data_IF_298736467353
#
_entry.id   IF_298736467353
#
_cell.length_a   1.000
_cell.length_b   1.000
_cell.length_c   1.000
_cell.angle_alpha   90.00
_cell.angle_beta   90.00
_cell.angle_gamma   90.00
#
_symmetry.space_group_name_H-M   'P 1'
#
loop_
_entity.id
_entity.type
_entity.pdbx_description
1 polymer ?
#
# COMPACT_ATOMS: atom_id res chain seq x y z
N UNK A 1 29.42 -69.62 -13.83
CA UNK A 1 30.66 -69.06 -14.32
C UNK A 1 29.64 -67.45 -14.05
N UNK A 2 29.82 -66.89 -12.61
CA UNK A 2 31.30 -66.17 -12.05
C UNK A 2 31.90 -65.34 -13.29
N UNK A 3 31.91 -63.76 -12.80
CA UNK A 3 32.46 -61.98 -13.62
C UNK A 3 31.42 -61.51 -13.76
N UNK A 4 30.71 -59.88 -12.92
CA UNK A 4 31.23 -59.34 -11.78
C UNK A 4 30.20 -58.58 -11.38
N UNK A 5 30.65 -58.44 -9.87
CA UNK A 5 30.11 -57.35 -8.77
C UNK A 5 30.81 -56.07 -9.09
N UNK A 6 30.60 -54.96 -8.39
CA UNK A 6 31.43 -53.74 -8.40
C UNK A 6 31.63 -52.93 -8.98
N UNK A 7 31.38 -51.77 -8.90
CA UNK A 7 31.19 -50.98 -8.01
C UNK A 7 30.60 -49.33 -8.54
N UNK A 8 30.15 -48.47 -8.38
CA UNK A 8 30.08 -47.29 -7.23
C UNK A 8 31.04 -46.22 -7.17
N UNK A 9 29.92 -45.25 -8.16
CA UNK A 9 30.64 -43.64 -8.04
C UNK A 9 29.05 -42.78 -8.50
N UNK A 10 28.57 -42.88 -7.96
CA UNK A 10 28.28 -41.59 -6.99
C UNK A 10 29.26 -40.50 -7.65
N UNK A 11 28.36 -40.12 -8.94
CA UNK A 11 28.74 -38.86 -9.33
C UNK A 11 26.81 -38.00 -8.62
N UNK A 12 27.65 -37.60 -7.22
CA UNK A 12 28.35 -35.88 -7.11
C UNK A 12 28.62 -35.00 -7.97
N UNK A 13 27.39 -34.56 -8.33
CA UNK A 13 27.57 -33.00 -9.13
C UNK A 13 27.09 -32.51 -7.96
N UNK A 14 27.83 -31.98 -7.45
CA UNK A 14 28.04 -30.87 -6.25
C UNK A 14 26.89 -30.04 -6.07
N UNK A 15 26.11 -30.28 -4.92
CA UNK A 15 25.16 -29.25 -4.44
C UNK A 15 25.76 -27.51 -4.60
N UNK A 16 25.45 -27.03 -5.60
CA UNK A 16 25.59 -25.73 -5.48
C UNK A 16 24.09 -25.48 -4.97
N UNK A 17 23.35 -25.72 -3.92
CA UNK A 17 22.58 -24.69 -3.23
C UNK A 17 22.77 -23.10 -3.44
N UNK A 18 23.14 -22.66 -4.58
CA UNK A 18 22.52 -21.42 -4.37
C UNK A 18 22.08 -21.11 -3.48
N UNK A 19 22.39 -20.21 -2.41
CA UNK A 19 22.01 -20.00 -1.38
C UNK A 19 20.84 -18.78 -2.01
N UNK A 20 19.69 -18.93 -2.20
CA UNK A 20 18.72 -18.28 -2.43
C UNK A 20 18.42 -17.68 -1.42
N UNK A 21 19.09 -16.19 -1.33
CA UNK A 21 18.53 -14.98 -0.80
C UNK A 21 16.74 -15.29 -1.00
N UNK A 22 15.63 -15.92 -0.53
CA UNK A 22 14.23 -15.72 -0.62
C UNK A 22 14.02 -14.74 -0.04
N UNK A 23 14.80 -13.26 -0.45
CA UNK A 23 13.94 -11.84 -0.04
C UNK A 23 12.87 -12.35 -0.89
N UNK A 24 11.84 -11.96 -0.50
CA UNK A 24 10.44 -11.37 -0.68
C UNK A 24 10.30 -12.92 -2.16
N UNK A 25 9.49 -13.93 -1.20
CA UNK A 25 8.92 -14.75 -1.88
C UNK A 25 7.20 -14.10 -2.29
N UNK A 26 6.57 -13.64 -1.03
CA UNK A 26 5.73 -13.35 -0.19
C UNK A 26 5.21 -11.99 0.04
N UNK A 27 3.87 -11.35 -0.28
CA UNK A 27 3.87 -10.00 0.76
C UNK A 27 4.08 -10.36 2.17
N UNK A 28 3.65 -11.19 2.81
CA UNK A 28 4.12 -11.81 4.24
C UNK A 28 5.85 -11.88 4.32
N UNK A 29 6.06 -11.97 3.29
CA UNK A 29 8.01 -11.82 4.18
C UNK A 29 8.14 -10.09 3.96
N UNK A 30 7.77 -9.67 3.33
CA UNK A 30 7.59 -8.33 3.20
C UNK A 30 7.37 -7.54 4.26
N UNK A 31 6.53 -7.65 5.05
CA UNK A 31 5.48 -7.79 6.63
C UNK A 31 6.94 -7.44 7.39
N UNK A 32 7.77 -8.38 7.54
CA UNK A 32 8.65 -8.65 8.39
C UNK A 32 9.56 -7.38 8.67
N UNK A 33 9.70 -6.92 7.39
CA UNK A 33 10.95 -5.90 6.99
C UNK A 33 9.74 -4.41 7.81
N UNK A 34 8.33 -4.96 7.43
CA UNK A 34 7.92 -3.65 7.75
C UNK A 34 7.52 -3.45 9.06
N UNK A 35 6.99 -4.56 9.66
CA UNK A 35 6.83 -4.69 11.05
C UNK A 35 8.15 -4.00 12.17
N UNK A 36 9.38 -4.76 11.68
CA UNK A 36 10.83 -4.20 11.95
C UNK A 36 11.04 -2.88 12.32
N UNK A 37 10.17 -1.76 10.90
CA UNK A 37 10.47 -0.72 10.84
C UNK A 37 11.17 -0.48 9.69
N UNK A 38 11.92 -1.21 9.04
CA UNK A 38 12.40 -1.28 7.77
C UNK A 38 11.40 -0.80 6.57
N UNK A 39 11.53 0.36 6.31
CA UNK A 39 10.07 0.27 5.54
C UNK A 39 10.75 0.59 3.62
N UNK A 40 11.94 0.55 3.63
CA UNK A 40 13.12 0.64 2.65
C UNK A 40 12.83 -0.70 1.76
N UNK A 41 13.52 -1.50 2.87
CA UNK A 41 13.45 -2.90 2.62
C UNK A 41 12.03 -3.23 2.10
N UNK A 42 10.81 -3.08 3.15
CA UNK A 42 9.56 -3.61 2.71
C UNK A 42 9.05 -3.25 1.80
N UNK A 43 9.52 -1.68 1.01
CA UNK A 43 8.73 -1.40 -0.11
C UNK A 43 9.48 -2.14 -0.97
N UNK A 44 10.87 -2.23 -1.46
CA UNK A 44 11.32 -2.97 -1.94
C UNK A 44 10.85 -4.51 -2.86
N UNK A 45 10.53 -5.14 -1.32
CA UNK A 45 10.32 -6.93 -1.21
C UNK A 45 8.76 -6.24 -2.23
N UNK A 46 8.22 -5.94 -1.25
CA UNK A 46 6.57 -5.66 -1.80
C UNK A 46 6.18 -4.98 -3.54
N UNK A 47 7.75 -4.35 -3.74
CA UNK A 47 7.34 -3.78 -5.33
C UNK A 47 7.95 -5.15 -6.60
N UNK A 48 8.65 -6.44 -5.70
CA UNK A 48 9.21 -7.15 -6.65
C UNK A 48 7.72 -8.49 -6.68
N UNK A 49 7.02 -8.42 -5.42
CA UNK A 49 6.10 -9.12 -5.43
C UNK A 49 4.86 -8.40 -6.64
N UNK A 50 5.19 -6.56 -6.55
CA UNK A 50 3.82 -6.51 -7.47
C UNK A 50 4.07 -6.54 -8.70
N UNK A 51 5.15 -6.64 -8.70
CA UNK A 51 5.72 -6.81 -10.50
C UNK A 51 5.72 -8.16 -10.66
N UNK A 52 5.45 -8.95 -10.27
CA UNK A 52 4.57 -10.68 -10.15
C UNK A 52 3.24 -10.70 -10.28
N UNK A 53 2.68 -9.38 -9.86
CA UNK A 53 1.09 -9.25 -9.97
C UNK A 53 0.69 -9.10 -8.79
N UNK A 54 1.35 -9.28 -7.81
CA UNK A 54 0.36 -9.73 -6.27
C UNK A 54 -0.40 -8.04 -6.43
N UNK A 55 -1.33 -7.98 -6.60
CA UNK A 55 -2.17 -7.05 -6.34
C UNK A 55 -2.48 -6.16 -4.87
N UNK A 56 -1.86 -6.88 -3.83
CA UNK A 56 -2.20 -6.79 -2.50
C UNK A 56 -0.99 -5.76 -2.27
N UNK A 57 0.64 -6.50 -2.70
CA UNK A 57 1.59 -5.79 -2.99
C UNK A 57 1.54 -4.44 -3.26
N UNK A 58 1.18 -4.50 -4.87
CA UNK A 58 0.79 -3.29 -5.25
C UNK A 58 0.53 -2.13 -4.44
N UNK A 59 -0.58 -2.73 -3.89
CA UNK A 59 -1.95 -1.42 -2.93
C UNK A 59 -0.92 -0.73 -1.84
N UNK A 60 -0.26 -1.86 -1.28
CA UNK A 60 0.71 -1.28 -0.29
C UNK A 60 2.01 -0.39 -0.43
N UNK A 61 2.36 -0.73 -1.61
CA UNK A 61 3.47 0.10 -2.63
C UNK A 61 2.98 1.27 -2.97
N UNK A 62 1.81 1.37 -3.34
CA UNK A 62 0.74 2.63 -3.72
C UNK A 62 1.03 3.47 -2.65
N UNK A 63 0.16 2.80 -1.51
CA UNK A 63 0.09 3.75 -0.32
C UNK A 63 1.27 4.14 0.65
N UNK A 64 2.30 3.74 0.79
CA UNK A 64 3.18 3.93 1.10
C UNK A 64 4.06 4.94 0.37
N UNK A 65 3.94 4.87 -1.31
CA UNK A 65 4.37 6.49 -1.71
C UNK A 65 3.36 6.98 -1.63
N UNK A 66 2.00 7.44 -1.32
CA UNK A 66 1.26 8.45 -1.13
C UNK A 66 1.78 9.42 0.16
N UNK A 67 2.11 8.27 1.03
CA UNK A 67 2.22 9.03 2.38
C UNK A 67 3.78 9.51 2.58
N UNK A 68 4.74 8.90 2.30
CA UNK A 68 5.99 9.14 2.10
C UNK A 68 6.85 8.99 3.40
N UNK A 69 7.94 9.71 3.77
CA UNK A 69 8.52 9.85 5.31
C UNK A 69 7.76 10.24 6.24
N UNK A 70 6.91 11.08 5.82
CA UNK A 70 5.96 11.62 7.39
C UNK A 70 5.53 10.32 8.26
N UNK A 71 5.38 9.46 7.47
CA UNK A 71 4.80 8.32 8.11
C UNK A 71 5.85 6.94 7.83
N UNK A 72 6.46 6.57 7.02
CA UNK A 72 7.63 6.05 6.80
C UNK A 72 9.19 6.48 6.39
N UNK A 73 9.78 7.08 7.47
CA UNK A 73 10.88 7.36 7.84
C UNK A 73 11.73 6.25 6.60
N UNK A 74 12.95 7.22 5.52
CA UNK A 74 13.75 6.79 5.26
C UNK A 74 12.66 5.78 3.25
N UNK A 75 11.52 6.49 3.35
CA UNK A 75 10.82 6.33 1.89
C UNK A 75 10.39 7.62 1.38
N UNK A 76 10.96 8.34 0.45
CA UNK A 76 10.72 9.24 -0.18
C UNK A 76 9.09 9.39 -0.76
N UNK A 77 8.35 10.25 -0.60
CA UNK A 77 7.07 9.82 -1.37
C UNK A 77 6.77 10.29 -3.02
N UNK A 78 6.00 9.94 -3.79
CA UNK A 78 6.21 9.82 -4.87
C UNK A 78 4.73 9.57 -5.37
N UNK A 79 3.98 10.68 -5.32
CA UNK A 79 2.60 10.36 -5.58
C UNK A 79 2.06 10.15 -7.33
N UNK A 80 3.23 9.82 -8.01
CA UNK A 80 3.13 9.40 -9.66
C UNK A 80 3.24 8.41 -9.25
N UNK A 81 4.19 7.58 -8.52
CA UNK A 81 4.18 6.25 -8.46
C UNK A 81 2.66 6.16 -7.91
N UNK A 82 2.56 6.25 -6.53
CA UNK A 82 1.60 5.29 -5.81
C UNK A 82 0.53 5.51 -6.80
N UNK A 83 -0.07 6.68 -7.79
CA UNK A 83 -1.30 6.52 -8.74
C UNK A 83 -1.06 5.46 -9.64
N UNK A 84 0.45 5.00 -9.95
CA UNK A 84 0.80 3.61 -11.26
C UNK A 84 0.25 2.23 -10.05
N UNK A 85 0.73 1.93 -9.00
CA UNK A 85 0.85 1.14 -8.23
C UNK A 85 -0.81 1.12 -7.66
N UNK A 86 -1.26 2.11 -7.59
CA UNK A 86 -3.17 1.76 -6.55
C UNK A 86 -3.82 1.81 -8.18
N UNK A 87 -3.72 1.91 -9.39
CA UNK A 87 -4.56 2.01 -10.75
C UNK A 87 -4.30 0.12 -11.03
N UNK A 88 -3.05 0.03 -10.96
CA UNK A 88 -2.55 -1.37 -10.72
C UNK A 88 -3.17 -2.80 -10.10
N UNK A 89 -3.20 -2.27 -8.81
CA UNK A 89 -3.47 -2.95 -7.65
C UNK A 89 -5.16 -3.30 -8.01
N UNK A 90 -5.84 -1.99 -8.43
CA UNK A 90 -7.80 -2.63 -9.15
C UNK A 90 -8.71 -1.99 -7.47
N UNK A 91 -9.84 -2.86 -8.06
CA UNK A 91 -11.25 -2.52 -7.47
C UNK A 91 -10.94 -1.36 -6.62
N UNK A 92 -10.91 -1.36 -4.82
CA UNK A 92 -10.94 -0.47 -3.90
C UNK A 92 -9.51 0.45 -4.03
N UNK A 93 -8.45 0.39 -4.84
CA UNK A 93 -7.34 1.71 -4.67
C UNK A 93 -7.98 2.85 -6.26
N UNK A 94 -8.39 2.20 -7.20
CA UNK A 94 -8.81 2.56 -7.97
C UNK A 94 -9.24 4.23 -8.19
N UNK A 95 -9.96 4.33 -7.08
CA UNK A 95 -10.91 6.51 -7.05
C UNK A 95 -9.38 6.56 -5.69
N UNK A 96 -8.50 6.09 -5.16
CA UNK A 96 -7.48 6.62 -4.42
C UNK A 96 -6.32 7.57 -5.94
N UNK A 97 -6.41 6.15 -6.94
CA UNK A 97 -5.15 6.42 -7.90
C UNK A 97 -5.73 7.46 -8.74
N UNK A 98 -7.37 7.90 -8.72
CA UNK A 98 -7.96 8.74 -9.79
C UNK A 98 -7.75 9.88 -8.60
N UNK A 99 -7.84 9.90 -7.61
CA UNK A 99 -7.81 10.96 -6.45
C UNK A 99 -6.41 11.91 -7.23
N UNK A 100 -5.30 10.97 -6.31
CA UNK A 100 -3.90 11.52 -6.55
C UNK A 100 -3.66 11.95 -7.81
N UNK A 101 -3.90 11.19 -9.22
CA UNK A 101 -4.14 12.22 -10.49
C UNK A 101 -4.65 13.53 -10.79
N UNK A 102 -5.84 13.67 -9.40
CA UNK A 102 -6.79 14.64 -10.23
C UNK A 102 -5.61 16.09 -9.32
N UNK A 103 -5.08 15.68 -8.18
CA UNK A 103 -4.62 16.58 -7.24
C UNK A 103 -3.27 16.87 -7.99
N UNK A 104 -2.35 15.76 -8.82
CA UNK A 104 -1.21 16.22 -9.14
C UNK A 104 -1.44 17.36 -10.47
N UNK A 105 -2.35 17.25 -11.41
CA UNK A 105 -2.71 18.19 -11.85
C UNK A 105 -3.65 19.54 -12.10
N UNK A 106 -3.94 19.26 -10.45
CA UNK A 106 -4.49 20.81 -9.71
C UNK A 106 -4.23 20.50 -8.42
N UNK A 107 -3.03 20.83 -8.22
CA UNK A 107 -2.46 21.24 -6.86
C UNK A 107 -2.88 22.24 -5.82
N UNK A 108 -3.81 22.96 -6.83
CA UNK A 108 -4.86 23.82 -5.22
C UNK A 108 -5.38 23.74 -4.97
N UNK A 109 -5.69 24.53 -3.18
CA UNK A 109 -6.54 23.33 -2.04
C UNK A 109 -8.05 23.87 -2.65
N UNK A 110 -8.17 24.39 -3.29
CA UNK A 110 -9.74 25.08 -3.60
C UNK A 110 -10.34 23.41 -4.90
N UNK A 111 -9.37 23.14 -4.96
CA UNK A 111 -9.51 21.77 -6.27
C UNK A 111 -10.25 20.64 -5.26
N UNK A 112 -9.80 20.20 -3.66
CA UNK A 112 -9.55 19.21 -3.16
C UNK A 112 -10.95 18.80 -3.29
N UNK A 113 -12.21 19.26 -3.13
CA UNK A 113 -13.30 19.44 -3.13
C UNK A 113 -13.82 18.59 -4.39
N UNK A 114 -13.31 18.95 -5.70
CA UNK A 114 -13.47 18.53 -6.82
C UNK A 114 -12.97 17.44 -7.25
N UNK A 115 -11.91 17.14 -6.66
CA UNK A 115 -11.14 15.81 -6.69
C UNK A 115 -11.87 14.79 -6.04
N UNK A 116 -12.05 14.85 -4.67
CA UNK A 116 -12.92 13.78 -3.54
C UNK A 116 -14.03 13.29 -4.62
N UNK A 117 -14.74 13.90 -5.60
CA UNK A 117 -15.78 13.15 -6.81
C UNK A 117 -14.85 11.65 -6.76
N UNK A 118 -13.68 11.73 -7.08
CA UNK A 118 -12.86 11.04 -7.93
C UNK A 118 -13.02 9.42 -6.94
N UNK A 119 -13.10 9.66 -5.38
CA UNK A 119 -13.24 8.63 -4.44
C UNK A 119 -14.41 8.06 -4.50
N UNK A 120 -15.25 8.36 -5.19
CA UNK A 120 -16.78 7.62 -4.87
C UNK A 120 -16.87 6.45 -5.61
N UNK A 121 -17.01 5.58 -5.35
CA UNK A 121 -17.51 4.37 -5.57
C UNK A 121 -18.59 4.73 -7.08
N UNK A 122 -18.10 4.25 -8.75
CA UNK A 122 -19.52 5.19 -9.20
C UNK A 122 -20.33 3.85 -8.74
N UNK A 123 -21.49 5.09 -9.02
CA UNK A 123 -22.41 4.84 -8.42
C UNK A 123 -23.76 3.86 -9.82
N UNK A 124 -23.28 2.34 -9.55
CA UNK A 124 -23.80 1.66 -10.05
C UNK A 124 -25.16 2.14 -9.74
N UNK A 125 -26.29 2.25 -10.80
CA UNK A 125 -27.49 2.38 -10.44
C UNK A 125 -27.75 1.57 -10.30
N UNK A 126 -28.41 1.53 -8.80
CA UNK A 126 -29.27 0.42 -7.50
C UNK A 126 -30.52 -0.29 -8.48
N UNK A 127 -31.00 0.39 -9.40
CA UNK A 127 -32.18 0.29 -10.17
C UNK A 127 -32.14 -0.79 -11.45
N UNK A 128 -30.86 -0.85 -11.84
CA UNK A 128 -30.49 -1.87 -12.82
C UNK A 128 -30.27 -3.50 -12.33
N UNK A 129 -30.79 -4.18 -11.82
CA UNK A 129 -31.42 -5.41 -11.80
C UNK A 129 -30.08 -6.63 -11.20
N UNK A 130 -30.24 -6.26 -9.96
CA UNK A 130 -28.64 -8.03 -10.07
C UNK A 130 -29.70 -8.64 -9.43
N UNK A 131 -30.03 -10.41 -9.22
CA UNK A 131 -30.52 -11.09 -8.74
C UNK A 131 -29.55 -11.18 -7.60
N UNK A 132 -30.37 -11.99 -6.15
CA UNK A 132 -29.54 -12.08 -5.09
C UNK A 132 -28.75 -12.74 -5.21
N UNK A 133 -27.49 -11.96 -4.30
CA UNK A 133 -26.27 -12.52 -3.90
C UNK A 133 -25.85 -13.81 -4.61
N UNK A 134 -24.61 -13.97 -5.01
CA UNK A 134 -23.91 -15.04 -5.19
C UNK A 134 -23.09 -14.69 -3.77
N UNK A 135 -22.77 -15.74 -2.92
CA UNK A 135 -21.88 -16.09 -1.67
C UNK A 135 -20.64 -15.49 -2.18
N UNK A 136 -20.08 -14.89 -1.47
CA UNK A 136 -18.74 -13.54 -1.45
C UNK A 136 -18.27 -15.65 -0.81
N UNK A 137 -17.40 -15.93 -1.81
CA UNK A 137 -16.31 -16.47 -1.07
C UNK A 137 -15.72 -16.15 -0.36
N UNK A 138 -15.51 -16.63 0.78
CA UNK A 138 -15.22 -16.35 2.77
C UNK A 138 -13.51 -16.47 1.94
N UNK A 139 -12.56 -15.26 1.21
CA UNK A 139 -10.88 -15.59 1.21
C UNK A 139 -10.46 -15.54 2.86
N UNK A 140 -10.42 -17.15 3.47
CA UNK A 140 -9.45 -16.86 4.71
C UNK A 140 -8.09 -16.56 4.34
N UNK A 141 -8.04 -14.86 3.96
CA UNK A 141 -6.11 -14.58 4.14
C UNK A 141 -7.07 -13.69 5.46
N UNK A 142 -6.13 -14.07 6.65
CA UNK A 142 -5.73 -13.26 7.52
C UNK A 142 -6.07 -11.40 7.19
N UNK A 143 -6.98 -10.76 7.92
CA UNK A 143 -7.18 -9.03 6.90
C UNK A 143 -5.45 -9.02 7.39
N UNK A 144 -4.76 -8.68 6.50
CA UNK A 144 -4.03 -7.62 7.20
C UNK A 144 -4.15 -6.04 6.93
N UNK A 145 -4.33 -5.29 8.45
CA UNK A 145 -4.70 -4.28 8.79
C UNK A 145 -4.62 -3.16 7.65
N UNK A 146 -5.15 -2.84 7.28
CA UNK A 146 -4.63 -1.60 6.63
C UNK A 146 -3.48 -0.68 7.17
N UNK A 147 -2.52 -0.25 6.85
CA UNK A 147 -1.24 0.44 7.81
C UNK A 147 -1.89 1.06 8.36
N UNK A 148 -2.34 1.21 9.87
CA UNK A 148 -3.00 1.72 10.33
C UNK A 148 -3.15 3.19 10.40
N UNK A 149 -4.19 3.39 9.54
CA UNK A 149 -4.83 4.78 9.22
C UNK A 149 -5.12 5.48 11.13
N UNK A 150 -4.24 6.32 11.20
CA UNK A 150 -4.09 6.78 13.11
C UNK A 150 -3.11 7.99 12.60
N UNK A 151 -3.59 9.26 13.57
CA UNK A 151 -4.74 9.85 14.29
C UNK A 151 -4.70 11.44 13.58
N UNK A 152 -6.00 10.98 12.06
CA UNK A 152 -6.45 12.29 12.08
C UNK A 152 -7.19 12.78 12.16
N UNK A 153 -8.57 12.26 12.74
CA UNK A 153 -10.07 12.09 12.99
C UNK A 153 -9.81 12.49 14.53
N UNK A 154 -9.26 12.68 15.56
CA UNK A 154 -9.61 12.88 16.87
C UNK A 154 -8.65 14.45 16.48
N UNK A 155 -8.53 14.99 15.68
CA UNK A 155 -8.26 16.21 15.42
C UNK A 155 -9.11 17.37 15.04
N UNK A 156 -9.97 16.76 13.85
CA UNK A 156 -11.07 17.40 13.52
C UNK A 156 -12.43 17.66 14.02
N UNK A 157 -12.58 16.93 15.42
CA UNK A 157 -13.58 17.30 16.58
C UNK A 157 -13.53 18.35 17.91
N UNK A 158 -12.33 18.33 17.72
CA UNK A 158 -11.06 19.62 18.75
C UNK A 158 -11.75 20.93 18.07
N UNK A 159 -12.09 20.98 16.73
CA UNK A 159 -12.22 22.38 16.25
C UNK A 159 -13.18 23.34 16.95
N UNK A 160 -14.06 22.96 18.03
CA UNK A 160 -14.73 23.72 18.52
C UNK A 160 -14.24 24.26 19.54
N UNK A 161 -12.84 24.54 19.53
CA UNK A 161 -12.12 24.78 20.91
C UNK A 161 -11.12 26.07 20.49
N UNK A 162 -10.80 26.41 19.64
CA UNK A 162 -10.02 27.23 18.55
C UNK A 162 -11.13 28.48 18.18
N UNK A 163 -11.52 29.49 19.33
CA UNK A 163 -11.48 30.67 19.14
C UNK A 163 -10.46 31.44 17.79
N UNK A 164 -11.06 31.65 17.41
CA UNK A 164 -10.66 32.30 15.99
C UNK A 164 -9.89 33.61 16.02
N UNK A 165 -8.55 33.91 16.20
CA UNK A 165 -7.78 34.60 16.70
C UNK A 165 -7.75 35.70 15.33
N UNK A 166 -8.60 36.10 14.56
CA UNK A 166 -8.54 37.06 13.48
C UNK A 166 -9.55 38.56 14.36
N UNK A 167 -8.70 39.06 15.17
CA UNK A 167 -9.42 40.25 15.79
C UNK A 167 -8.56 40.51 16.64
N UNK A 168 -7.70 42.01 16.08
CA UNK A 168 -7.22 42.52 16.96
C UNK A 168 -5.74 42.81 17.64
N UNK A 169 -4.61 44.08 17.63
CA UNK A 169 -4.11 44.12 18.34
C UNK A 169 -2.45 43.46 18.48
N UNK A 170 -1.76 44.09 17.28
CA UNK A 170 -0.67 44.38 17.93
C UNK A 170 -0.66 44.75 19.44
N UNK A 171 -0.33 44.14 20.58
CA UNK A 171 0.73 44.43 21.05
C UNK A 171 1.11 42.88 22.55
N UNK A 172 2.07 42.58 22.35
CA UNK A 172 2.80 42.36 23.70
C UNK A 172 2.28 40.79 24.52
N UNK A 173 2.94 40.45 24.82
CA UNK A 173 3.35 39.49 25.71
C UNK A 173 2.35 38.19 26.15
N UNK A 174 2.84 36.38 26.06
CA UNK A 174 2.72 35.51 26.72
C UNK A 174 1.16 34.87 27.03
N UNK A 175 0.53 33.67 25.91
CA UNK A 175 1.06 32.44 26.61
C UNK A 175 0.40 31.63 25.52
#
# INVERSE_FOLDING_TARGET
>A
MKSMLSAICVSACLGASVGAATAAQSVDDAMAAYDNGDYSAAVEQLRIAAERGDKQAAQLVGFIYAIGEPTYPGVQGNAVEAAKWLAVSGGESRPAARFIVCMLARPDAASANHCLGAMSPPTTNLSASLPVAAPVAKQGKRPIALPPMLPGDQAMNDASSMEPCWGMQFLQTSC
#
